data_IF_872467859587
#
_entry.id   IF_872467859587
#
_cell.length_a   1.000
_cell.length_b   1.000
_cell.length_c   1.000
_cell.angle_alpha   90.00
_cell.angle_beta   90.00
_cell.angle_gamma   90.00
#
_symmetry.space_group_name_H-M   'P 1'
#
loop_
_entity.id
_entity.type
_entity.pdbx_description
1 polymer ?
#
# COMPACT_ATOMS: atom_id res chain seq x y z
N UNK A 1 3.58 -68.06 30.63
CA UNK A 1 4.18 -67.08 32.13
C UNK A 1 5.52 -67.23 32.26
N UNK A 2 5.92 -68.08 32.23
CA UNK A 2 7.59 -67.62 32.67
C UNK A 2 8.63 -67.75 31.44
N UNK A 3 7.89 -67.65 29.90
CA UNK A 3 8.39 -66.45 29.04
C UNK A 3 8.41 -65.38 28.78
N UNK A 4 7.37 -64.73 29.32
CA UNK A 4 7.27 -63.40 29.43
C UNK A 4 7.69 -62.26 30.09
N UNK A 5 8.16 -62.85 31.72
CA UNK A 5 9.39 -63.04 32.79
C UNK A 5 10.60 -62.61 31.90
N UNK A 6 11.13 -63.80 31.44
CA UNK A 6 12.43 -64.06 30.78
C UNK A 6 12.73 -62.48 30.16
N UNK A 7 11.47 -61.80 28.77
CA UNK A 7 11.90 -60.95 27.90
C UNK A 7 11.25 -59.71 28.72
N UNK A 8 11.61 -59.40 29.82
CA UNK A 8 11.25 -58.48 30.89
C UNK A 8 12.41 -58.12 31.31
N UNK A 9 13.24 -59.08 32.10
CA UNK A 9 14.33 -58.89 33.07
C UNK A 9 15.43 -58.08 32.85
N UNK A 10 15.87 -57.94 31.08
CA UNK A 10 16.63 -56.75 30.95
C UNK A 10 16.76 -55.90 30.57
N UNK A 11 15.23 -55.35 30.48
CA UNK A 11 13.92 -53.91 30.66
C UNK A 11 14.24 -53.63 31.82
N UNK A 12 14.16 -54.66 33.04
CA UNK A 12 14.39 -54.19 34.80
C UNK A 12 15.45 -53.98 35.22
N UNK A 13 16.69 -54.40 34.48
CA UNK A 13 17.84 -54.13 35.13
C UNK A 13 18.63 -52.88 34.26
N UNK A 14 18.24 -52.72 33.02
CA UNK A 14 18.31 -51.00 32.51
C UNK A 14 17.27 -50.11 32.90
N UNK A 15 16.44 -50.48 33.84
CA UNK A 15 15.25 -49.37 33.95
C UNK A 15 15.70 -47.96 34.96
N UNK A 16 16.82 -48.35 35.80
CA UNK A 16 17.58 -46.95 36.40
C UNK A 16 18.39 -46.27 35.65
N UNK A 17 19.05 -47.31 34.30
CA UNK A 17 19.57 -46.41 33.54
C UNK A 17 18.88 -45.19 32.54
N UNK A 18 17.55 -45.86 32.41
CA UNK A 18 16.65 -45.23 31.41
C UNK A 18 15.96 -44.16 32.65
N UNK A 19 15.90 -44.53 33.62
CA UNK A 19 15.36 -43.17 34.92
C UNK A 19 16.23 -42.21 34.92
N UNK A 20 17.48 -42.31 34.85
CA UNK A 20 18.75 -41.40 35.35
C UNK A 20 18.69 -40.80 33.82
N UNK A 21 18.35 -41.42 32.54
CA UNK A 21 19.31 -40.75 31.40
C UNK A 21 17.59 -39.48 30.78
N UNK A 22 16.38 -39.85 31.90
CA UNK A 22 15.16 -39.46 31.47
C UNK A 22 15.32 -38.07 32.79
N UNK A 23 15.82 -38.08 33.63
CA UNK A 23 15.81 -37.36 34.61
C UNK A 23 17.02 -36.16 34.29
N UNK A 24 18.19 -36.58 33.75
CA UNK A 24 19.00 -35.78 33.19
C UNK A 24 18.67 -35.03 32.00
N UNK A 25 17.91 -35.35 30.94
CA UNK A 25 17.45 -34.66 29.90
C UNK A 25 15.81 -33.96 30.16
N UNK A 26 15.08 -34.10 31.68
CA UNK A 26 14.76 -33.31 31.64
C UNK A 26 15.11 -31.95 32.59
N UNK A 27 16.62 -32.44 33.35
CA UNK A 27 17.28 -31.24 34.12
C UNK A 27 17.56 -30.72 33.40
N UNK A 28 18.48 -30.60 31.88
CA UNK A 28 18.96 -29.78 30.61
C UNK A 28 17.90 -29.13 29.83
N UNK A 29 16.99 -30.10 29.76
CA UNK A 29 15.35 -28.91 29.04
C UNK A 29 15.05 -27.83 30.18
N UNK A 30 15.06 -28.19 31.37
CA UNK A 30 14.64 -27.27 32.38
C UNK A 30 15.68 -25.81 32.44
N UNK A 31 17.00 -26.24 31.95
CA UNK A 31 17.62 -25.35 32.29
C UNK A 31 17.76 -24.56 30.56
N UNK A 32 17.72 -25.60 29.70
CA UNK A 32 17.61 -24.76 28.35
C UNK A 32 16.27 -23.55 28.07
N UNK A 33 14.86 -24.15 28.81
CA UNK A 33 14.47 -23.14 28.73
C UNK A 33 14.31 -22.09 29.09
N UNK A 34 15.15 -21.95 30.60
CA UNK A 34 15.56 -20.67 31.12
C UNK A 34 16.82 -19.88 30.48
N UNK A 35 16.96 -20.34 29.16
CA UNK A 35 17.83 -19.74 28.49
C UNK A 35 17.33 -19.23 26.98
N UNK A 36 15.87 -19.51 26.80
CA UNK A 36 15.20 -19.00 26.08
C UNK A 36 13.93 -18.51 26.42
N UNK A 37 13.96 -16.96 25.20
CA UNK A 37 13.22 -16.06 25.43
C UNK A 37 11.32 -16.71 24.84
N UNK A 38 10.85 -16.45 25.57
CA UNK A 38 9.54 -16.67 25.06
C UNK A 38 8.92 -16.09 23.87
N UNK A 39 8.31 -16.57 22.88
CA UNK A 39 7.92 -15.71 21.68
C UNK A 39 6.55 -15.93 21.84
N UNK A 40 5.83 -14.56 22.28
CA UNK A 40 3.96 -14.82 22.15
C UNK A 40 3.89 -14.15 20.59
N UNK A 41 2.31 -14.57 20.61
CA UNK A 41 2.30 -14.47 19.06
C UNK A 41 0.62 -13.25 19.07
N UNK A 42 0.63 -12.43 18.64
CA UNK A 42 -1.10 -12.06 18.43
C UNK A 42 -1.25 -11.89 17.28
N UNK A 43 -2.66 -12.01 16.85
CA UNK A 43 -3.31 -12.13 15.28
C UNK A 43 -4.59 -11.52 15.49
N UNK A 44 -4.37 -10.63 14.27
CA UNK A 44 -5.73 -9.60 14.01
C UNK A 44 -6.19 -10.12 12.96
N UNK A 45 -7.30 -10.32 12.70
CA UNK A 45 -8.21 -10.47 11.50
C UNK A 45 -8.98 -9.61 10.47
N UNK A 46 -8.66 -9.31 9.61
CA UNK A 46 -9.24 -7.89 8.67
C UNK A 46 -10.27 -8.80 7.41
N UNK A 47 -11.19 -8.25 7.30
CA UNK A 47 -12.08 -8.51 6.78
C UNK A 47 -12.30 -7.47 5.12
N UNK A 48 -11.77 -7.96 4.22
CA UNK A 48 -11.98 -7.14 2.93
C UNK A 48 -13.15 -6.88 2.81
N UNK A 49 -13.62 -5.90 2.03
CA UNK A 49 -15.40 -5.30 1.73
C UNK A 49 -14.69 -5.90 0.24
N UNK A 50 -15.77 -6.57 -0.20
CA UNK A 50 -16.49 -7.12 -1.30
C UNK A 50 -16.92 -6.12 -1.96
N UNK A 51 -15.62 -5.30 -3.05
CA UNK A 51 -15.75 -4.95 -4.44
C UNK A 51 -16.43 -4.81 -5.24
N UNK A 52 -17.97 -5.77 -5.12
CA UNK A 52 -19.20 -5.96 -5.95
C UNK A 52 -20.17 -4.85 -5.57
N UNK A 53 -20.26 -4.43 -4.33
CA UNK A 53 -21.43 -3.85 -3.67
C UNK A 53 -21.21 -2.10 -4.29
N UNK A 54 -21.98 -2.36 -5.63
CA UNK A 54 -22.08 -0.58 -6.06
C UNK A 54 -21.80 -0.32 -7.53
N UNK A 55 -22.09 -1.77 -8.23
CA UNK A 55 -21.96 -1.39 -9.68
C UNK A 55 -23.53 -2.25 -10.06
N UNK A 56 -24.03 -1.25 -10.53
CA UNK A 56 -25.70 -1.82 -11.05
C UNK A 56 -24.79 -3.12 -12.19
N UNK A 57 -25.49 -3.83 -12.86
CA UNK A 57 -25.41 -4.98 -13.60
C UNK A 57 -23.59 -5.96 -14.11
N UNK A 58 -23.71 -6.98 -12.63
CA UNK A 58 -22.59 -7.45 -12.82
C UNK A 58 -23.23 -9.36 -13.27
N UNK A 59 -24.02 -9.66 -14.29
CA UNK A 59 -24.21 -10.92 -14.43
C UNK A 59 -23.20 -10.83 -16.11
N UNK A 60 -22.63 -10.18 -16.47
CA UNK A 60 -21.58 -10.43 -18.09
C UNK A 60 -20.20 -10.87 -17.29
N UNK A 61 -19.56 -10.96 -16.02
CA UNK A 61 -18.58 -11.06 -15.64
C UNK A 61 -18.10 -12.32 -14.00
N UNK A 62 -19.39 -12.79 -13.81
CA UNK A 62 -19.59 -13.58 -13.08
C UNK A 62 -18.30 -14.68 -13.10
N UNK A 63 -18.58 -15.16 -14.34
CA UNK A 63 -17.27 -16.31 -14.57
C UNK A 63 -15.54 -15.74 -14.10
N UNK A 64 -15.29 -14.57 -14.14
CA UNK A 64 -14.12 -14.08 -14.05
C UNK A 64 -13.69 -13.54 -12.06
N UNK A 65 -14.49 -13.65 -11.83
CA UNK A 65 -14.71 -13.29 -10.58
C UNK A 65 -13.68 -14.09 -9.43
N UNK A 66 -13.57 -15.56 -9.70
CA UNK A 66 -12.86 -16.46 -9.05
C UNK A 66 -11.17 -16.08 -9.03
N UNK A 67 -10.73 -16.41 -10.17
CA UNK A 67 -9.76 -15.65 -10.44
C UNK A 67 -9.06 -14.65 -10.31
N UNK A 68 -9.99 -13.46 -10.38
CA UNK A 68 -9.63 -12.03 -9.60
C UNK A 68 -9.78 -12.06 -8.36
N UNK A 69 -10.73 -13.01 -7.28
CA UNK A 69 -10.71 -12.78 -5.65
C UNK A 69 -9.28 -13.24 -5.52
N UNK A 70 -8.81 -14.20 -5.50
CA UNK A 70 -7.29 -15.07 -5.43
C UNK A 70 -6.09 -13.91 -5.60
N UNK A 71 -6.23 -13.24 -6.32
CA UNK A 71 -5.02 -11.97 -6.73
C UNK A 71 -5.44 -10.78 -6.14
N UNK A 72 -6.16 -10.58 -5.49
CA UNK A 72 -6.57 -9.70 -5.20
C UNK A 72 -6.62 -9.39 -3.50
N UNK A 73 -6.51 -10.94 -2.65
CA UNK A 73 -5.93 -10.81 -1.25
C UNK A 73 -4.30 -11.28 -1.31
N UNK A 74 -4.17 -11.69 -2.31
CA UNK A 74 -2.77 -11.57 -2.45
C UNK A 74 -2.17 -10.33 -2.70
N UNK A 75 -2.70 -9.56 -3.64
CA UNK A 75 -1.96 -7.95 -3.63
C UNK A 75 -2.25 -6.97 -2.06
N UNK A 76 -3.28 -7.55 -1.91
CA UNK A 76 -3.60 -7.07 -0.40
C UNK A 76 -2.49 -7.23 1.06
N UNK A 77 -2.41 -8.60 0.77
CA UNK A 77 -1.61 -9.12 1.17
C UNK A 77 0.01 -8.56 1.23
N UNK A 78 0.59 -8.38 -0.05
CA UNK A 78 1.51 -7.99 -0.28
C UNK A 78 1.94 -6.19 0.38
N UNK A 79 0.31 -5.44 0.07
CA UNK A 79 0.55 -4.17 0.78
C UNK A 79 0.49 -3.90 1.74
N UNK A 80 -0.16 -4.93 2.91
CA UNK A 80 0.09 -5.00 4.45
C UNK A 80 1.58 -5.40 4.36
N UNK A 81 2.35 -6.09 3.65
CA UNK A 81 4.11 -6.55 3.72
C UNK A 81 4.83 -5.24 3.18
N UNK A 82 4.34 -4.44 2.37
CA UNK A 82 5.05 -3.05 2.02
C UNK A 82 6.03 -2.73 3.27
N UNK A 83 7.05 -2.12 2.71
CA UNK A 83 8.00 -1.00 3.44
C UNK A 83 7.49 -0.13 4.09
N UNK A 84 6.61 0.77 3.15
CA UNK A 84 6.30 2.10 3.52
C UNK A 84 4.79 2.04 4.54
N UNK A 85 3.91 0.82 4.52
CA UNK A 85 3.10 0.45 5.64
C UNK A 85 3.59 0.40 6.81
N UNK A 86 4.32 -0.47 6.56
CA UNK A 86 5.30 -0.74 7.79
C UNK A 86 6.21 0.41 8.58
N UNK A 87 6.45 1.32 7.81
CA UNK A 87 7.05 2.30 8.12
C UNK A 87 6.11 2.87 8.78
N UNK A 88 5.36 3.34 8.14
CA UNK A 88 4.24 4.42 9.08
C UNK A 88 3.32 3.98 10.16
N UNK A 89 3.31 2.58 9.90
CA UNK A 89 2.92 1.87 11.56
C UNK A 89 3.90 1.67 12.27
N UNK A 90 5.34 1.43 11.54
CA UNK A 90 6.34 1.82 13.18
C UNK A 90 6.65 2.95 13.85
N UNK A 91 6.48 3.95 13.04
CA UNK A 91 6.22 5.24 13.41
C UNK A 91 5.43 5.55 14.40
N UNK A 92 4.21 5.49 14.15
CA UNK A 92 2.80 5.66 15.08
C UNK A 92 3.04 5.29 16.64
N UNK A 93 3.53 3.87 16.52
CA UNK A 93 3.77 3.66 17.77
C UNK A 93 5.63 3.17 18.57
N UNK A 94 5.85 4.26 17.61
CA UNK A 94 7.25 4.90 18.21
C UNK A 94 8.57 3.26 18.54
N UNK A 95 8.14 2.36 17.45
CA UNK A 95 9.00 0.88 17.71
C UNK A 95 10.56 1.36 17.00
N UNK A 96 10.67 2.07 17.01
CA UNK A 96 11.83 2.31 16.31
C UNK A 96 13.25 2.31 17.75
N UNK A 97 12.42 2.82 18.79
CA UNK A 97 13.51 2.37 20.07
C UNK A 97 13.24 0.97 20.96
N UNK A 98 14.28 0.07 21.67
CA UNK A 98 14.27 -0.70 22.37
C UNK A 98 14.64 -0.47 23.59
N UNK A 99 14.57 -0.70 24.62
CA UNK A 99 15.10 -0.73 26.42
C UNK A 99 15.42 -1.92 26.46
N UNK A 100 16.47 -2.43 27.09
CA UNK A 100 16.62 -3.49 27.71
C UNK A 100 17.26 -3.60 29.05
N UNK A 101 16.41 -4.36 29.98
CA UNK A 101 17.54 -4.63 31.19
C UNK A 101 18.07 -5.53 31.09
N UNK A 102 19.37 -5.26 31.81
CA UNK A 102 20.54 -6.20 31.38
C UNK A 102 20.35 -7.32 33.01
N UNK A 103 20.25 -8.07 32.36
CA UNK A 103 20.51 -9.22 33.64
C UNK A 103 21.95 -10.42 33.79
N UNK A 104 21.73 -10.59 34.50
CA UNK A 104 22.95 -12.01 34.70
C UNK A 104 22.85 -12.93 34.06
N UNK A 105 22.18 -13.27 33.43
CA UNK A 105 21.28 -14.64 32.24
C UNK A 105 21.23 -14.43 30.94
N UNK A 106 20.21 -13.14 30.97
CA UNK A 106 19.32 -12.80 29.87
C UNK A 106 19.15 -11.72 30.14
N UNK A 107 19.04 -10.40 28.76
CA UNK A 107 19.03 -9.16 28.95
C UNK A 107 17.03 -9.75 28.82
N UNK A 108 16.36 -8.85 29.49
CA UNK A 108 14.85 -8.66 29.34
C UNK A 108 14.73 -7.15 28.77
N UNK A 109 13.57 -7.33 27.11
CA UNK A 109 13.00 -6.16 26.90
C UNK A 109 12.34 -5.71 27.65
N UNK A 110 12.16 -4.54 28.03
CA UNK A 110 11.18 -3.68 28.11
C UNK A 110 10.49 -2.75 27.14
N UNK A 111 8.71 -2.95 27.44
CA UNK A 111 8.53 -1.95 26.39
C UNK A 111 7.63 -0.69 27.52
N UNK A 112 6.36 -1.31 27.79
CA UNK A 112 5.50 -0.40 28.57
C UNK A 112 6.01 -0.60 30.25
N UNK A 113 6.71 -1.07 30.87
CA UNK A 113 6.95 -2.12 31.91
C UNK A 113 7.95 -1.11 32.27
N UNK A 114 8.64 -0.32 31.35
CA UNK A 114 10.23 0.63 31.70
C UNK A 114 9.60 1.66 32.99
N UNK A 115 11.00 1.50 33.75
CA UNK A 115 10.72 2.35 34.64
C UNK A 115 11.78 3.58 34.36
N UNK A 116 12.21 3.76 33.00
CA UNK A 116 12.59 4.84 32.98
C UNK A 116 12.17 5.20 31.16
N UNK A 117 12.26 6.37 30.97
CA UNK A 117 11.35 6.59 29.50
C UNK A 117 12.92 7.27 28.75
N UNK A 118 12.87 7.21 27.71
CA UNK A 118 14.77 7.86 26.81
C UNK A 118 14.03 8.72 25.94
N UNK A 119 14.28 9.71 26.13
CA UNK A 119 13.99 10.83 24.35
C UNK A 119 15.01 11.24 24.12
N UNK A 120 15.45 10.84 22.48
CA UNK A 120 16.61 11.23 21.89
C UNK A 120 16.47 12.44 21.24
N UNK A 121 16.95 13.43 21.40
CA UNK A 121 17.05 14.86 21.03
C UNK A 121 17.55 15.04 19.86
N UNK A 122 18.85 14.50 19.63
CA UNK A 122 19.59 14.12 18.29
C UNK A 122 20.67 13.00 18.23
N UNK A 123 20.60 11.94 17.60
CA UNK A 123 20.57 10.85 17.65
C UNK A 123 21.30 10.31 16.67
N UNK A 124 21.54 10.66 15.15
CA UNK A 124 21.55 10.17 13.89
C UNK A 124 22.92 9.58 13.65
N UNK A 125 23.57 9.95 14.73
CA UNK A 125 24.94 9.01 14.59
C UNK A 125 24.72 8.15 15.53
N UNK A 126 23.67 8.15 16.39
CA UNK A 126 24.10 6.36 17.15
C UNK A 126 22.96 5.55 17.00
N UNK A 127 22.23 5.29 15.65
CA UNK A 127 21.48 4.66 14.95
C UNK A 127 22.02 3.04 14.92
N UNK A 128 21.27 2.28 15.55
CA UNK A 128 22.14 1.05 15.41
C UNK A 128 22.77 0.10 16.45
N UNK A 129 23.51 1.34 17.37
CA UNK A 129 23.92 1.08 18.37
C UNK A 129 23.70 1.04 19.61
N UNK A 130 24.30 0.32 20.50
CA UNK A 130 23.88 0.23 21.75
C UNK A 130 24.64 1.19 22.99
N UNK A 131 23.59 1.77 23.83
CA UNK A 131 24.04 2.45 24.43
C UNK A 131 23.69 2.08 26.07
N UNK A 132 24.79 2.35 26.48
CA UNK A 132 24.30 1.78 28.13
C UNK A 132 23.78 2.52 28.95
N UNK A 133 23.21 2.46 29.95
CA UNK A 133 22.53 3.07 30.78
C UNK A 133 22.91 2.67 32.49
N UNK A 134 23.57 3.22 33.28
CA UNK A 134 23.37 2.68 34.59
C UNK A 134 22.60 3.16 35.64
N UNK A 135 21.34 3.15 35.88
CA UNK A 135 20.85 4.03 37.42
C UNK A 135 21.68 3.34 38.68
N UNK A 136 22.33 4.55 39.01
CA UNK A 136 22.87 4.71 40.07
C UNK A 136 22.18 5.08 41.32
N UNK A 137 20.93 5.66 41.31
CA UNK A 137 20.29 6.27 42.20
C UNK A 137 18.67 6.65 41.98
N UNK A 138 17.95 7.31 42.90
CA UNK A 138 16.82 7.49 42.10
C UNK A 138 16.83 8.72 41.46
N UNK A 139 18.04 9.81 41.40
CA UNK A 139 18.49 10.92 40.67
C UNK A 139 19.00 11.10 39.79
N UNK A 140 20.51 9.96 39.44
CA UNK A 140 21.21 9.93 39.00
C UNK A 140 21.53 8.39 38.31
N UNK A 141 22.04 8.78 37.31
CA UNK A 141 22.61 7.61 36.58
C UNK A 141 24.14 7.95 35.55
N UNK A 142 24.59 6.84 34.95
CA UNK A 142 25.56 7.30 33.92
C UNK A 142 25.25 6.58 32.57
N UNK A 143 25.72 7.36 31.61
CA UNK A 143 25.34 6.93 30.38
C UNK A 143 27.54 6.19 29.31
N UNK A 144 27.11 5.28 29.02
CA UNK A 144 28.34 4.39 28.30
C UNK A 144 27.84 4.60 26.98
N UNK A 145 27.97 5.35 26.03
CA UNK A 145 27.98 4.99 24.54
C UNK A 145 29.93 4.34 24.46
N UNK A 146 29.66 3.93 23.03
CA UNK A 146 30.91 3.31 22.23
C UNK A 146 31.69 4.19 22.53
N UNK A 147 32.87 4.15 22.44
CA UNK A 147 34.41 5.18 22.13
C UNK A 147 34.11 6.27 23.18
N UNK A 148 33.22 6.38 24.03
CA UNK A 148 33.51 7.44 24.80
C UNK A 148 33.79 6.95 25.82
N UNK A 149 33.87 8.43 27.04
CA UNK A 149 34.00 8.19 28.33
C UNK A 149 32.83 8.04 29.03
N UNK A 150 32.68 7.38 30.25
CA UNK A 150 31.14 7.98 31.24
C UNK A 150 30.88 8.84 31.41
N UNK A 151 29.43 9.30 31.03
CA UNK A 151 28.78 10.23 31.10
C UNK A 151 28.06 10.07 32.55
N UNK A 152 28.32 11.03 33.44
CA UNK A 152 27.24 11.06 34.31
C UNK A 152 25.56 11.84 33.96
N UNK A 153 24.61 11.86 34.53
CA UNK A 153 23.16 12.95 34.19
C UNK A 153 22.66 12.45 35.46
N UNK A 154 21.67 13.79 35.50
CA UNK A 154 20.47 13.60 36.20
C UNK A 154 19.28 13.34 35.79
N UNK A 155 17.93 12.78 36.15
CA UNK A 155 16.89 12.48 35.23
C UNK A 155 16.20 13.92 35.25
N UNK A 156 15.80 13.88 33.89
CA UNK A 156 14.87 15.41 33.78
C UNK A 156 16.19 16.50 33.02
N UNK A 157 17.61 16.11 33.19
CA UNK A 157 18.43 16.94 32.45
C UNK A 157 19.38 16.49 31.24
N UNK A 158 19.10 17.41 30.12
CA UNK A 158 20.16 16.54 29.04
C UNK A 158 21.27 16.45 29.61
N UNK A 159 21.56 15.36 28.72
CA UNK A 159 22.93 14.64 28.86
C UNK A 159 23.55 14.84 27.56
N UNK A 160 24.30 15.75 27.12
CA UNK A 160 24.94 15.56 25.73
C UNK A 160 26.45 14.55 26.03
N UNK A 161 26.31 13.86 24.78
CA UNK A 161 27.33 13.09 24.37
C UNK A 161 27.98 13.73 23.20
N UNK A 162 29.46 12.92 22.72
CA UNK A 162 29.79 13.86 21.43
C UNK A 162 29.30 13.54 20.47
N UNK A 163 28.40 12.80 19.89
CA UNK A 163 27.73 12.98 18.57
C UNK A 163 26.56 13.34 19.10
N UNK A 164 25.77 13.60 20.07
CA UNK A 164 24.39 13.99 19.99
C UNK A 164 23.78 13.79 21.46
N UNK A 165 22.53 14.44 21.37
CA UNK A 165 21.72 14.68 23.29
C UNK A 165 20.81 13.49 23.23
N UNK A 166 20.34 13.12 24.55
CA UNK A 166 19.83 12.64 25.38
C UNK A 166 18.87 13.05 26.37
N UNK A 167 18.12 12.81 26.61
CA UNK A 167 16.88 13.17 28.01
C UNK A 167 16.17 11.86 28.22
N UNK A 168 16.64 11.90 29.73
CA UNK A 168 16.02 10.21 30.27
C UNK A 168 15.56 10.71 31.60
N UNK A 169 14.29 10.84 31.42
CA UNK A 169 13.50 10.55 32.88
C UNK A 169 12.35 9.50 33.15
N UNK A 170 12.19 9.52 34.25
CA UNK A 170 11.64 8.44 34.96
C UNK A 170 10.12 8.30 34.73
N UNK A 171 9.63 7.13 34.46
CA UNK A 171 7.91 6.90 34.54
C UNK A 171 7.26 7.35 35.92
N UNK A 172 7.10 8.11 35.92
CA UNK A 172 6.58 8.52 37.37
C UNK A 172 5.14 7.67 37.45
N UNK A 173 4.56 7.66 36.33
CA UNK A 173 3.21 6.67 36.18
C UNK A 173 2.96 5.40 36.47
N UNK A 174 4.32 4.70 36.19
CA UNK A 174 4.52 3.15 36.03
C UNK A 174 4.90 2.93 37.83
N UNK A 175 5.91 3.79 38.29
CA UNK A 175 6.30 4.03 39.27
C UNK A 175 5.38 4.16 40.81
N UNK A 176 3.96 5.12 40.26
CA UNK A 176 3.42 5.03 40.84
C UNK A 176 2.41 4.30 41.06
N UNK A 177 1.84 3.25 40.21
CA UNK A 177 1.21 2.25 39.55
C UNK A 177 1.73 0.71 40.35
N UNK A 178 3.15 0.78 40.19
CA UNK A 178 4.11 -0.13 41.13
C UNK A 178 4.71 -0.12 41.89
N UNK A 179 4.71 0.33 43.09
CA UNK A 179 6.02 0.97 44.31
C UNK A 179 6.96 -0.15 44.18
N UNK A 180 7.30 -1.25 43.82
CA UNK A 180 8.23 -2.19 44.16
C UNK A 180 8.71 -2.16 42.40
N UNK A 181 8.95 -1.33 41.31
CA UNK A 181 9.67 -1.14 40.52
C UNK A 181 10.78 -1.15 40.92
N UNK A 182 11.99 -1.73 40.47
CA UNK A 182 13.67 -1.52 40.67
C UNK A 182 13.59 -0.63 39.82
N UNK A 183 13.91 0.59 40.29
CA UNK A 183 14.74 1.36 38.94
C UNK A 183 16.10 1.66 39.10
N UNK A 184 16.93 0.93 39.75
CA UNK A 184 18.32 0.97 39.92
C UNK A 184 18.76 -0.31 38.95
N UNK A 185 19.62 -0.35 38.33
CA UNK A 185 20.12 -0.80 37.37
C UNK A 185 20.66 -0.58 36.10
N UNK A 186 21.31 -1.43 35.28
CA UNK A 186 21.91 -1.36 33.84
C UNK A 186 20.70 -1.82 32.95
N UNK A 187 21.18 -0.63 32.67
CA UNK A 187 19.89 -0.82 31.12
C UNK A 187 20.80 -0.69 29.55
N UNK A 188 20.17 -1.24 28.89
CA UNK A 188 20.66 -1.36 27.44
C UNK A 188 19.71 -0.16 26.39
N UNK A 189 20.10 0.77 25.75
CA UNK A 189 19.18 1.28 25.05
C UNK A 189 19.34 1.07 23.32
N UNK A 190 18.60 1.10 22.09
CA UNK A 190 18.99 1.03 20.91
C UNK A 190 17.99 1.88 20.57
N UNK A 191 18.34 2.82 19.75
CA UNK A 191 17.61 3.50 18.59
C UNK A 191 17.87 2.31 17.13
N UNK A 192 16.86 2.06 16.32
CA UNK A 192 17.17 1.60 14.90
C UNK A 192 16.89 1.92 14.05
N UNK A 193 17.52 1.81 12.84
CA UNK A 193 17.47 2.60 12.13
C UNK A 193 15.89 2.07 11.09
N UNK A 194 15.30 2.87 10.54
CA UNK A 194 14.06 2.80 9.37
C UNK A 194 14.57 1.11 8.60
N UNK A 195 15.35 1.12 8.15
CA UNK A 195 16.27 -0.13 7.09
C UNK A 195 15.96 -1.55 8.38
N UNK A 196 16.74 -1.56 9.34
CA UNK A 196 16.83 -2.13 10.35
C UNK A 196 15.20 -3.00 11.06
N UNK A 197 14.57 -2.10 11.04
CA UNK A 197 13.41 -1.69 11.94
C UNK A 197 12.73 -2.74 11.24
N UNK A 198 12.55 -2.73 9.99
CA UNK A 198 12.05 -2.82 8.76
C UNK A 198 12.27 -4.10 8.52
N UNK A 199 13.34 -4.46 8.60
CA UNK A 199 13.72 -6.06 8.11
C UNK A 199 13.21 -6.89 9.47
N UNK A 200 13.80 -5.95 11.24
CA UNK A 200 13.17 -7.03 11.66
C UNK A 200 11.67 -7.48 11.70
N UNK A 201 10.91 -5.79 11.43
CA UNK A 201 9.06 -6.31 11.65
C UNK A 201 8.91 -7.53 10.87
N UNK A 202 9.71 -7.31 9.48
CA UNK A 202 9.26 -8.44 8.10
C UNK A 202 9.57 -9.92 8.75
N UNK A 203 10.47 -9.73 9.74
CA UNK A 203 11.04 -11.28 10.26
C UNK A 203 10.21 -11.77 10.72
N UNK A 204 9.43 -11.23 11.78
CA UNK A 204 8.60 -11.51 12.89
C UNK A 204 6.75 -11.26 12.38
N UNK A 205 6.32 -10.74 11.36
CA UNK A 205 5.27 -10.56 10.53
C UNK A 205 4.98 -11.57 9.83
N UNK A 206 3.83 -12.44 9.85
CA UNK A 206 3.29 -13.14 8.78
C UNK A 206 1.77 -12.26 8.72
N UNK A 207 1.53 -12.77 7.18
CA UNK A 207 0.11 -12.19 6.90
C UNK A 207 -0.06 -13.39 5.58
N UNK A 208 -1.01 -13.55 6.34
CA UNK A 208 -1.47 -15.18 5.36
C UNK A 208 -2.98 -14.95 5.17
N UNK A 209 -3.64 -15.38 4.19
CA UNK A 209 -5.21 -15.95 4.40
C UNK A 209 -5.82 -16.49 5.63
N UNK A 210 -6.85 -15.70 6.11
CA UNK A 210 -7.37 -16.71 7.05
C UNK A 210 -8.07 -18.04 6.72
N UNK A 211 -8.68 -17.96 5.16
CA UNK A 211 -8.90 -19.55 5.16
C UNK A 211 -9.21 -18.89 3.49
N UNK A 212 -9.29 -20.07 2.40
CA UNK A 212 -9.16 -20.14 0.79
C UNK A 212 -10.60 -19.19 0.38
N UNK A 213 -11.89 -19.37 1.01
CA UNK A 213 -12.88 -19.08 0.15
C UNK A 213 -13.10 -18.23 0.97
N UNK A 214 -12.85 -17.22 1.99
CA UNK A 214 -13.41 -15.97 2.57
C UNK A 214 -12.36 -15.25 2.57
N UNK A 215 -12.65 -13.81 1.80
CA UNK A 215 -11.86 -11.95 1.87
C UNK A 215 -11.35 -11.83 3.33
N UNK A 216 -10.85 -12.77 4.10
CA UNK A 216 -10.18 -12.49 5.59
C UNK A 216 -8.76 -12.89 5.58
N UNK A 217 -7.99 -11.80 6.18
CA UNK A 217 -6.61 -11.74 5.97
C UNK A 217 -6.30 -11.56 7.48
N UNK A 218 -5.43 -12.76 8.01
CA UNK A 218 -4.89 -12.69 9.35
C UNK A 218 -3.43 -12.33 9.13
N UNK A 219 -2.88 -11.58 9.86
CA UNK A 219 -1.91 -10.15 10.34
C UNK A 219 -1.54 -11.56 11.63
N UNK A 220 -0.37 -11.44 11.71
CA UNK A 220 0.36 -12.32 12.99
C UNK A 220 1.33 -11.73 13.11
N UNK A 221 1.74 -11.25 14.77
CA UNK A 221 2.97 -10.78 14.96
C UNK A 221 3.57 -11.48 16.17
N UNK A 222 4.61 -11.77 16.03
CA UNK A 222 5.49 -12.45 17.01
C UNK A 222 6.82 -11.96 18.11
N UNK A 223 6.57 -11.45 19.38
CA UNK A 223 7.30 -10.64 20.16
C UNK A 223 7.11 -11.47 21.35
N UNK A 224 8.87 -11.14 22.13
CA UNK A 224 9.15 -11.56 23.28
C UNK A 224 8.41 -11.13 24.81
N UNK A 225 7.61 -9.65 24.27
CA UNK A 225 6.42 -9.42 24.93
C UNK A 225 4.80 -9.26 24.39
N UNK A 226 4.07 -10.12 24.74
CA UNK A 226 2.69 -10.00 24.62
C UNK A 226 1.85 -8.57 24.18
N UNK A 227 2.27 -7.51 24.45
CA UNK A 227 1.44 -6.59 24.61
C UNK A 227 1.49 -6.04 23.46
N UNK A 228 3.48 -5.77 22.90
CA UNK A 228 4.41 -5.07 22.00
C UNK A 228 3.36 -5.63 20.85
N UNK A 229 3.54 -7.36 21.11
CA UNK A 229 2.63 -7.82 19.44
C UNK A 229 1.12 -7.17 19.29
N UNK A 230 0.77 -7.16 20.16
CA UNK A 230 -0.84 -6.99 20.14
C UNK A 230 -0.76 -5.74 19.68
N UNK A 231 -0.18 -4.33 20.23
CA UNK A 231 -0.03 -2.98 19.72
C UNK A 231 0.58 -3.17 17.89
N UNK A 232 1.21 -4.10 18.00
CA UNK A 232 2.11 -3.63 16.37
C UNK A 232 0.66 -4.31 15.79
N UNK A 233 0.06 -5.61 15.55
CA UNK A 233 -0.74 -6.08 14.85
C UNK A 233 -1.76 -5.10 14.76
N UNK A 234 -2.50 -4.55 15.65
CA UNK A 234 -3.63 -3.81 16.00
C UNK A 234 -3.35 -2.39 15.44
N UNK A 235 -2.34 -1.77 15.27
CA UNK A 235 -1.76 -0.75 14.36
C UNK A 235 -2.02 -0.60 13.33
N UNK A 236 -0.87 -2.00 12.57
CA UNK A 236 -0.95 -2.38 11.38
C UNK A 236 -2.32 -2.51 10.71
N UNK A 237 -3.18 -3.03 11.24
CA UNK A 237 -4.35 -2.98 11.02
C UNK A 237 -5.40 -2.46 10.59
N UNK A 238 -5.06 -0.89 11.51
CA UNK A 238 -5.29 0.24 11.71
C UNK A 238 -4.93 1.00 10.70
N UNK A 239 -3.74 0.94 10.46
CA UNK A 239 -2.69 2.12 9.44
C UNK A 239 -3.49 1.78 7.92
N UNK A 240 -3.28 0.14 7.70
CA UNK A 240 -3.58 -0.74 6.61
C UNK A 240 -5.53 0.18 6.16
N UNK A 241 -6.35 -0.03 7.50
CA UNK A 241 -7.68 0.40 7.27
C UNK A 241 -7.66 1.83 6.48
N UNK A 242 -6.66 3.10 7.28
CA UNK A 242 -6.69 4.30 7.47
C UNK A 242 -6.21 4.72 5.44
N UNK A 243 -4.99 3.77 5.05
CA UNK A 243 -4.61 4.11 4.23
C UNK A 243 -5.37 3.53 2.65
N UNK A 244 -6.13 1.98 3.49
CA UNK A 244 -7.10 1.78 1.93
C UNK A 244 -8.29 2.59 2.35
N UNK A 245 -9.16 3.25 3.64
CA UNK A 245 -9.46 4.80 3.17
C UNK A 245 -9.46 5.92 2.38
N UNK A 246 -8.04 6.33 2.65
CA UNK A 246 -7.58 7.43 2.07
C UNK A 246 -7.15 7.55 0.37
N UNK A 247 -6.80 5.86 0.05
CA UNK A 247 -6.88 6.10 -1.14
C UNK A 247 -8.27 5.41 -2.39
N UNK A 248 -8.57 4.94 -1.54
CA UNK A 248 -10.61 5.08 -2.13
C UNK A 248 -11.08 6.41 -2.21
N UNK A 249 -10.36 7.16 -0.89
CA UNK A 249 -11.04 8.69 -1.25
C UNK A 249 -10.36 9.47 -2.22
N UNK A 250 -9.10 9.82 -2.65
CA UNK A 250 -8.31 10.22 -3.45
C UNK A 250 -8.49 9.72 -5.02
N UNK A 251 -9.33 8.46 -5.07
CA UNK A 251 -9.64 7.79 -6.05
C UNK A 251 -10.94 8.31 -6.72
N UNK A 252 -12.06 8.63 -5.46
CA UNK A 252 -13.43 8.80 -5.89
C UNK A 252 -13.00 10.38 -5.95
N UNK A 253 -12.29 11.37 -5.16
CA UNK A 253 -12.01 12.78 -5.30
C UNK A 253 -11.57 12.86 -6.92
N UNK A 254 -10.65 11.89 -7.22
CA UNK A 254 -10.01 12.38 -8.74
C UNK A 254 -11.17 11.84 -10.08
N UNK A 255 -11.84 10.90 -9.52
CA UNK A 255 -13.14 10.70 -10.45
C UNK A 255 -13.81 11.87 -10.23
N UNK A 256 -14.69 11.97 -9.19
CA UNK A 256 -15.77 13.03 -9.11
C UNK A 256 -15.34 14.33 -10.05
N UNK A 257 -13.76 14.94 -9.61
CA UNK A 257 -13.14 16.39 -10.58
C UNK A 257 -13.33 15.53 -11.97
N UNK A 258 -13.10 15.04 -11.89
CA UNK A 258 -12.82 14.43 -13.61
C UNK A 258 -14.37 14.43 -14.29
N UNK A 259 -14.82 13.83 -14.14
CA UNK A 259 -16.73 14.14 -13.88
C UNK A 259 -17.18 15.75 -14.43
N UNK A 260 -16.94 16.55 -13.18
CA UNK A 260 -17.42 17.67 -13.14
C UNK A 260 -16.48 18.38 -14.47
N UNK A 261 -15.35 18.41 -14.83
CA UNK A 261 -15.04 18.69 -15.39
C UNK A 261 -15.37 18.71 -17.05
N UNK A 262 -16.02 17.06 -16.80
CA UNK A 262 -16.34 16.50 -18.40
C UNK A 262 -17.82 17.23 -18.39
N UNK A 263 -18.44 17.29 -17.11
CA UNK A 263 -19.93 17.99 -17.33
C UNK A 263 -20.12 19.52 -17.86
N UNK A 264 -18.97 20.55 -17.43
CA UNK A 264 -18.81 21.24 -18.26
C UNK A 264 -17.97 21.71 -19.50
N UNK A 265 -17.10 20.43 -19.61
CA UNK A 265 -17.00 20.64 -21.14
C UNK A 265 -18.51 20.36 -22.07
N UNK A 266 -19.00 19.30 -22.22
CA UNK A 266 -20.16 18.79 -22.24
C UNK A 266 -21.66 20.05 -22.25
N UNK A 267 -21.78 20.26 -21.03
CA UNK A 267 -22.39 21.91 -20.88
C UNK A 267 -22.13 23.26 -21.94
N UNK A 268 -20.50 23.47 -22.19
CA UNK A 268 -20.44 24.61 -23.07
C UNK A 268 -20.42 23.81 -24.77
N UNK A 269 -20.29 22.54 -24.42
CA UNK A 269 -20.59 22.12 -26.12
C UNK A 269 -22.22 22.04 -26.49
N UNK A 270 -22.59 21.89 -25.45
CA UNK A 270 -24.31 21.94 -25.72
C UNK A 270 -25.43 23.16 -25.97
N UNK A 271 -24.27 24.13 -24.48
CA UNK A 271 -24.69 25.99 -25.26
C UNK A 271 -24.29 26.34 -26.81
N UNK A 272 -23.43 26.12 -26.85
CA UNK A 272 -22.43 26.36 -28.44
C UNK A 272 -23.34 25.64 -29.58
N UNK A 273 -24.03 24.68 -29.33
CA UNK A 273 -24.67 23.54 -30.04
C UNK A 273 -26.64 24.24 -29.99
N UNK A 274 -27.10 24.88 -29.07
CA UNK A 274 -28.01 25.69 -28.79
C UNK A 274 -28.22 26.97 -29.41
N UNK A 275 -27.00 27.66 -28.90
CA UNK A 275 -26.87 29.01 -29.38
C UNK A 275 -26.39 28.59 -31.25
N UNK A 276 -25.78 27.61 -31.94
CA UNK A 276 -26.15 27.57 -33.40
C UNK A 276 -27.32 27.40 -34.10
N UNK A 277 -27.76 26.27 -32.95
CA UNK A 277 -29.18 25.97 -33.29
C UNK A 277 -30.25 27.14 -33.32
N UNK A 278 -30.12 28.18 -32.50
CA UNK A 278 -30.74 28.84 -32.50
C UNK A 278 -30.76 30.37 -33.52
N UNK A 279 -29.66 30.39 -33.39
CA UNK A 279 -29.02 30.98 -34.46
C UNK A 279 -29.70 30.80 -36.23
N UNK A 280 -29.13 29.88 -36.30
CA UNK A 280 -29.92 28.98 -37.28
C UNK A 280 -31.04 28.99 -37.62
N UNK A 281 -31.65 29.30 -36.96
CA UNK A 281 -33.51 29.31 -36.74
C UNK A 281 -33.79 30.51 -36.71
N UNK A 282 -33.08 31.40 -36.09
CA UNK A 282 -33.37 32.97 -36.06
C UNK A 282 -33.10 33.65 -37.51
N UNK A 283 -31.55 33.26 -38.11
CA UNK A 283 -31.56 33.57 -39.17
C UNK A 283 -31.99 33.07 -40.64
N UNK A 284 -32.94 31.77 -40.78
CA UNK A 284 -33.10 30.90 -41.57
C UNK A 284 -35.20 31.39 -42.07
N UNK A 285 -35.94 31.44 -40.60
CA UNK A 285 -37.26 31.38 -40.43
C UNK A 285 -37.73 30.17 -40.97
N UNK A 286 -37.29 29.09 -39.98
CA UNK A 286 -37.86 27.78 -40.54
C UNK A 286 -38.82 27.65 -39.18
N UNK A 287 -40.43 27.37 -39.95
CA UNK A 287 -41.47 26.84 -39.09
C UNK A 287 -41.58 25.45 -39.39
N UNK A 288 -40.95 24.68 -39.98
CA UNK A 288 -41.94 23.14 -40.25
C UNK A 288 -40.53 22.42 -40.71
N UNK A 289 -39.63 21.81 -40.17
CA UNK A 289 -38.51 20.94 -40.06
C UNK A 289 -38.18 20.14 -39.25
N UNK A 290 -39.66 19.68 -39.03
CA UNK A 290 -39.78 19.23 -37.45
C UNK A 290 -39.45 17.68 -37.23
N UNK A 291 -39.21 16.90 -38.47
CA UNK A 291 -39.13 15.34 -38.04
C UNK A 291 -38.02 14.24 -38.86
N UNK A 292 -37.92 15.01 -39.54
CA UNK A 292 -36.10 14.83 -40.29
C UNK A 292 -35.71 15.17 -40.19
N UNK A 293 -36.07 16.53 -39.74
CA UNK A 293 -34.42 17.05 -38.92
C UNK A 293 -33.67 16.86 -37.69
N UNK A 294 -34.74 16.26 -36.80
CA UNK A 294 -34.74 15.89 -35.44
C UNK A 294 -34.02 14.68 -35.56
N UNK A 295 -34.10 14.06 -36.46
CA UNK A 295 -33.65 12.57 -36.19
C UNK A 295 -32.19 12.35 -37.03
N UNK A 296 -31.56 13.43 -37.78
CA UNK A 296 -30.81 13.70 -38.32
C UNK A 296 -29.62 14.58 -37.52
N UNK A 297 -29.66 15.42 -36.63
CA UNK A 297 -29.31 16.38 -35.51
C UNK A 297 -28.96 15.67 -34.16
N UNK A 298 -30.14 14.59 -33.79
CA UNK A 298 -30.04 13.53 -32.96
C UNK A 298 -28.59 12.86 -33.11
N UNK A 299 -28.57 12.07 -34.38
CA UNK A 299 -27.70 11.49 -35.12
C UNK A 299 -26.44 11.96 -34.92
N UNK A 300 -26.19 13.62 -35.40
CA UNK A 300 -25.24 14.23 -35.70
C UNK A 300 -24.52 14.39 -34.56
N UNK A 301 -25.53 14.79 -32.83
CA UNK A 301 -25.22 14.61 -31.69
C UNK A 301 -24.59 13.85 -31.21
N UNK A 302 -25.55 12.53 -31.50
CA UNK A 302 -24.72 10.91 -30.70
C UNK A 302 -23.03 10.75 -31.38
N UNK A 303 -23.13 10.96 -32.76
CA UNK A 303 -21.61 10.94 -33.13
C UNK A 303 -20.70 11.93 -32.65
N UNK A 304 -21.18 13.20 -32.73
CA UNK A 304 -19.93 13.91 -32.10
C UNK A 304 -19.80 14.03 -30.46
N UNK A 305 -20.80 12.99 -29.53
CA UNK A 305 -20.52 12.77 -28.06
C UNK A 305 -19.61 11.67 -28.57
N UNK A 306 -19.70 10.79 -29.23
CA UNK A 306 -18.67 9.50 -29.41
C UNK A 306 -16.98 10.31 -29.89
N UNK A 307 -17.23 11.10 -30.86
CA UNK A 307 -16.09 11.84 -31.57
C UNK A 307 -15.17 12.46 -29.82
N UNK A 308 -15.63 13.09 -29.31
CA UNK A 308 -15.63 14.02 -27.94
C UNK A 308 -14.96 12.55 -26.89
N UNK A 309 -15.85 11.75 -26.93
CA UNK A 309 -14.93 9.93 -26.25
C UNK A 309 -13.80 9.97 -26.64
N UNK A 310 -13.71 9.24 -27.75
CA UNK A 310 -12.69 8.87 -28.54
C UNK A 310 -11.09 9.71 -28.74
N UNK A 311 -11.75 11.52 -28.85
CA UNK A 311 -10.48 12.03 -28.29
C UNK A 311 -9.88 11.92 -26.95
N UNK A 312 -10.53 12.13 -26.04
CA UNK A 312 -10.46 11.83 -24.52
C UNK A 312 -9.53 10.46 -24.39
N UNK A 313 -9.99 9.42 -24.98
CA UNK A 313 -9.43 8.26 -24.47
C UNK A 313 -7.77 8.62 -25.59
N UNK A 314 -7.82 9.20 -27.06
CA UNK A 314 -6.41 9.63 -27.56
C UNK A 314 -5.38 10.61 -26.87
N UNK A 315 -6.22 11.31 -26.18
CA UNK A 315 -4.93 12.12 -25.12
C UNK A 315 -4.57 11.70 -23.73
N UNK A 316 -5.60 10.76 -22.84
CA UNK A 316 -5.29 9.31 -22.12
C UNK A 316 -3.88 8.76 -22.45
N UNK A 317 -4.24 8.36 -23.74
CA UNK A 317 -3.45 7.06 -24.13
C UNK A 317 -1.92 8.00 -24.88
N UNK A 318 -1.68 9.14 -24.70
CA UNK A 318 -1.05 10.15 -25.64
C UNK A 318 -0.29 10.50 -24.22
N UNK A 319 -0.78 11.20 -23.01
CA UNK A 319 -0.37 11.03 -21.64
C UNK A 319 0.77 9.92 -21.11
N UNK A 320 -0.28 8.65 -20.89
CA UNK A 320 0.24 7.65 -21.18
C UNK A 320 1.64 7.34 -21.32
N UNK A 321 1.50 7.30 -22.63
CA UNK A 321 2.85 7.33 -23.70
C UNK A 321 4.11 8.16 -23.33
N UNK A 322 3.57 9.14 -23.56
CA UNK A 322 4.65 10.59 -23.14
C UNK A 322 5.38 10.33 -21.33
N UNK A 323 4.76 10.06 -20.46
CA UNK A 323 5.18 9.49 -19.37
C UNK A 323 5.94 8.35 -19.25
N UNK A 324 5.51 7.06 -20.11
CA UNK A 324 6.43 6.24 -20.21
C UNK A 324 7.58 6.22 -20.55
N UNK A 325 7.47 7.09 -21.74
CA UNK A 325 8.83 7.20 -22.75
C UNK A 325 9.84 8.22 -21.74
N UNK A 326 9.49 9.09 -20.92
CA UNK A 326 10.06 9.86 -20.01
C UNK A 326 10.78 9.50 -18.93
N UNK A 327 11.17 7.87 -18.99
CA UNK A 327 11.63 7.55 -17.73
C UNK A 327 11.33 7.35 -16.43
N UNK A 328 9.75 8.02 -15.98
CA UNK A 328 9.36 8.46 -14.46
C UNK A 328 9.33 7.17 -14.38
N UNK A 329 10.01 6.14 -13.68
CA UNK A 329 9.41 4.65 -13.32
C UNK A 329 8.64 4.75 -12.02
N UNK A 330 8.35 5.57 -11.59
CA UNK A 330 7.38 5.61 -10.25
C UNK A 330 5.93 6.36 -10.74
N UNK A 331 6.16 6.90 -12.04
CA UNK A 331 4.75 7.18 -12.78
C UNK A 331 3.29 7.13 -12.42
N UNK A 332 3.64 5.44 -12.60
CA UNK A 332 1.79 4.44 -12.59
C UNK A 332 1.73 3.93 -11.13
N UNK A 333 2.52 3.79 -10.20
CA UNK A 333 2.23 4.10 -8.67
C UNK A 333 1.31 5.46 -8.54
N UNK A 334 1.42 6.25 -9.03
CA UNK A 334 0.66 7.99 -8.67
C UNK A 334 -0.42 7.97 -9.82
N UNK A 335 -0.52 6.71 -10.76
CA UNK A 335 -1.33 7.62 -11.79
C UNK A 335 -3.03 6.84 -11.34
N UNK A 336 -3.83 7.69 -11.57
CA UNK A 336 -5.10 7.72 -11.13
C UNK A 336 -5.59 5.98 -11.97
N UNK A 337 -6.54 5.08 -11.59
CA UNK A 337 -6.70 3.72 -12.13
C UNK A 337 -7.17 4.19 -13.35
N UNK A 338 -6.74 3.96 -14.85
CA UNK A 338 -6.64 3.48 -15.65
C UNK A 338 -7.54 2.93 -16.31
N UNK A 339 -9.02 2.35 -15.52
CA UNK A 339 -10.20 1.87 -16.53
C UNK A 339 -10.97 2.35 -17.69
N UNK A 340 -9.96 3.09 -17.83
CA UNK A 340 -10.56 4.02 -19.91
C UNK A 340 -9.99 3.05 -20.84
N UNK A 341 -8.78 2.21 -20.68
CA UNK A 341 -8.60 1.32 -21.74
C UNK A 341 -9.49 0.16 -22.24
N UNK A 342 -10.02 0.45 -23.48
CA UNK A 342 -10.82 -0.97 -24.05
C UNK A 342 -9.93 -2.21 -24.41
N UNK A 343 -8.72 -2.28 -24.36
CA UNK A 343 -7.71 -3.12 -24.11
C UNK A 343 -7.12 -3.74 -23.33
N UNK A 344 -7.59 -5.36 -23.56
CA UNK A 344 -7.38 -6.40 -22.16
C UNK A 344 -5.86 -6.05 -22.17
N UNK A 345 -5.10 -6.59 -22.89
CA UNK A 345 -3.91 -6.69 -23.41
C UNK A 345 -3.08 -4.98 -22.51
N UNK A 346 -3.41 -4.54 -22.82
CA UNK A 346 -2.67 -3.18 -21.78
C UNK A 346 -3.05 -2.82 -20.85
N UNK A 347 -4.50 -3.18 -20.31
CA UNK A 347 -4.66 -3.11 -18.95
C UNK A 347 -3.75 -3.73 -17.93
N UNK A 348 -3.66 -5.18 -18.85
CA UNK A 348 -2.49 -6.41 -17.51
C UNK A 348 -1.13 -5.94 -18.08
N UNK A 349 -1.07 -5.51 -18.96
CA UNK A 349 0.63 -5.21 -19.21
C UNK A 349 1.35 -3.67 -17.93
N UNK A 350 -0.52 -2.80 -18.00
CA UNK A 350 -0.64 -1.65 -16.96
C UNK A 350 -0.39 -2.33 -15.47
N UNK A 351 -0.79 -3.47 -15.45
CA UNK A 351 -1.20 -3.81 -13.58
C UNK A 351 0.40 -4.55 -13.54
N UNK A 352 1.23 -5.29 -14.63
CA UNK A 352 2.00 -5.82 -14.17
C UNK A 352 3.40 -4.81 -14.25
N UNK A 353 3.44 -3.80 -14.72
CA UNK A 353 4.45 -2.72 -14.80
C UNK A 353 3.99 -2.39 -13.45
N UNK A 354 2.93 -2.08 -13.09
CA UNK A 354 2.51 -1.24 -11.56
C UNK A 354 3.04 -2.17 -10.38
N UNK A 355 2.88 -3.04 -10.61
CA UNK A 355 3.64 -4.54 -9.28
C UNK A 355 4.74 -4.24 -9.32
N UNK A 356 5.86 -4.23 -10.71
CA UNK A 356 7.03 -4.53 -10.91
C UNK A 356 7.81 -3.14 -9.99
N UNK A 357 7.50 -2.09 -10.60
CA UNK A 357 7.99 -0.69 -9.86
C UNK A 357 7.83 -0.84 -8.30
N UNK A 358 6.42 -1.27 -7.65
CA UNK A 358 6.24 -1.59 -6.40
C UNK A 358 7.40 -2.40 -5.67
N UNK A 359 7.44 -3.69 -6.39
CA UNK A 359 8.78 -4.58 -6.21
C UNK A 359 10.39 -3.99 -6.07
N UNK A 360 10.58 -3.01 -7.31
CA UNK A 360 11.51 -2.44 -7.77
C UNK A 360 11.69 -1.35 -6.42
N UNK A 361 10.62 -0.59 -5.19
CA UNK A 361 10.59 0.11 -4.61
C UNK A 361 10.58 -0.12 -3.54
N UNK A 362 10.11 -1.16 -3.40
CA UNK A 362 10.54 -2.46 -1.84
C UNK A 362 12.15 -2.69 -2.09
N UNK A 363 12.21 -3.17 -2.87
CA UNK A 363 13.89 -3.62 -2.94
C UNK A 363 15.18 -2.17 -2.81
N UNK A 364 14.99 -0.90 -3.48
CA UNK A 364 15.83 -0.33 -3.35
C UNK A 364 15.47 0.55 -1.83
N UNK A 365 14.60 0.40 -0.75
CA UNK A 365 14.46 0.27 0.59
C UNK A 365 15.52 -0.24 1.46
N UNK A 366 15.79 -1.34 0.54
CA UNK A 366 17.21 -2.83 1.68
C UNK A 366 18.21 -2.90 0.55
N UNK A 367 18.28 -2.30 -0.33
CA UNK A 367 19.27 -2.53 -1.43
C UNK A 367 20.18 -1.54 -1.86
N UNK A 368 20.96 -1.22 -2.49
CA UNK A 368 21.70 -0.13 -3.46
C UNK A 368 21.22 -0.17 -5.06
N UNK A 369 21.30 0.67 -5.67
CA UNK A 369 20.18 0.80 -7.30
C UNK A 369 21.64 -0.57 -7.81
N UNK A 370 22.38 -0.45 -7.66
CA UNK A 370 23.60 -1.80 -8.24
C UNK A 370 23.34 -3.03 -7.70
N UNK A 371 22.34 -3.57 -7.23
CA UNK A 371 22.87 -4.98 -6.49
C UNK A 371 21.99 -5.46 -7.44
N UNK A 372 22.38 -6.66 -7.62
CA UNK A 372 21.54 -7.84 -8.77
C UNK A 372 20.59 -7.73 -8.43
N UNK A 373 19.85 -8.34 -7.79
CA UNK A 373 18.60 -8.12 -7.39
C UNK A 373 17.49 -6.95 -8.31
N UNK A 374 17.98 -5.57 -7.46
CA UNK A 374 17.30 -4.45 -7.96
C UNK A 374 17.27 -4.28 -9.68
N UNK A 375 18.61 -4.66 -10.36
CA UNK A 375 18.82 -4.88 -11.91
C UNK A 375 17.98 -5.70 -12.41
N UNK A 376 17.46 -6.98 -11.69
CA UNK A 376 17.09 -8.49 -12.51
C UNK A 376 15.56 -7.55 -12.87
N UNK A 377 15.20 -6.75 -11.55
CA UNK A 377 13.69 -5.81 -11.54
C UNK A 377 13.26 -4.92 -12.52
N UNK A 378 14.49 -4.44 -12.59
CA UNK A 378 14.91 -3.34 -13.78
C UNK A 378 14.84 -3.60 -14.97
N UNK A 379 15.64 -4.46 -15.64
CA UNK A 379 15.43 -5.47 -16.65
C UNK A 379 13.99 -6.09 -17.23
N UNK A 380 13.22 -6.71 -16.13
CA UNK A 380 12.28 -7.19 -16.46
C UNK A 380 11.00 -5.74 -16.96
N UNK A 381 11.01 -4.28 -15.70
CA UNK A 381 10.57 -3.70 -16.20
C UNK A 381 10.40 -2.75 -17.30
N UNK A 382 11.97 -2.24 -17.59
CA UNK A 382 12.05 -1.78 -18.97
C UNK A 382 11.42 -2.67 -20.67
N UNK A 383 11.51 -4.27 -20.20
CA UNK A 383 11.12 -5.03 -21.10
C UNK A 383 9.80 -5.06 -21.30
N UNK A 384 8.86 -5.08 -20.27
CA UNK A 384 7.33 -4.69 -19.65
C UNK A 384 7.50 -3.18 -20.98
N UNK A 385 7.80 -2.11 -20.34
CA UNK A 385 7.49 -0.67 -20.52
C UNK A 385 7.49 -0.54 -21.87
N UNK A 386 8.50 -1.28 -22.96
CA UNK A 386 8.72 -1.80 -24.38
C UNK A 386 7.33 -1.73 -24.99
N UNK A 387 6.85 -3.33 -24.56
CA UNK A 387 5.73 -3.93 -24.80
C UNK A 387 4.28 -3.38 -24.51
N UNK A 388 4.59 -2.34 -23.56
CA UNK A 388 3.32 -1.20 -22.84
C UNK A 388 3.13 -0.28 -23.77
N UNK A 389 4.78 0.28 -24.69
CA UNK A 389 4.28 1.71 -25.14
C UNK A 389 3.79 1.18 -26.78
N UNK A 390 3.82 -0.25 -26.94
CA UNK A 390 3.77 -0.44 -29.01
C UNK A 390 2.51 -0.91 -28.85
N UNK A 391 1.93 -1.29 -27.07
CA UNK A 391 0.54 -1.65 -27.02
C UNK A 391 -0.34 -0.49 -27.50
N UNK A 392 0.10 0.36 -26.40
CA UNK A 392 -0.11 1.81 -26.43
C UNK A 392 -0.12 2.53 -27.69
N UNK A 393 0.63 2.67 -28.39
CA UNK A 393 0.91 3.36 -30.00
C UNK A 393 0.02 2.80 -30.64
N UNK A 394 -0.14 1.02 -30.77
CA UNK A 394 -0.91 0.65 -31.77
C UNK A 394 -2.42 0.89 -31.61
N UNK A 395 -2.86 0.70 -30.04
CA UNK A 395 -4.41 1.25 -29.87
C UNK A 395 -4.68 2.77 -29.98
N UNK A 396 -3.63 3.33 -29.81
CA UNK A 396 -3.57 5.19 -29.85
C UNK A 396 -4.08 5.34 -31.70
N UNK A 397 -3.06 4.49 -32.97
CA UNK A 397 -3.45 4.66 -33.89
C UNK A 397 -4.55 4.22 -34.51
N UNK A 398 -5.23 3.08 -33.63
CA UNK A 398 -6.63 2.59 -34.22
C UNK A 398 -7.86 3.35 -33.43
N UNK A 399 -7.32 4.31 -32.39
CA UNK A 399 -8.73 4.94 -31.94
C UNK A 399 -8.44 6.41 -32.79
N UNK A 400 -7.27 6.53 -33.12
CA UNK A 400 -7.00 7.88 -34.12
C UNK A 400 -7.49 7.66 -35.85
N UNK A 401 -7.63 6.34 -36.37
CA UNK A 401 -8.54 6.14 -37.34
C UNK A 401 -9.78 5.71 -37.54
N UNK A 402 -10.51 5.52 -36.03
CA UNK A 402 -12.00 5.33 -35.93
C UNK A 402 -12.17 6.53 -36.14
N UNK A 403 -11.60 8.30 -34.83
CA UNK A 403 -11.24 9.20 -34.93
C UNK A 403 -11.52 10.01 -36.55
N UNK A 404 -10.76 9.88 -37.34
CA UNK A 404 -10.98 10.76 -38.79
C UNK A 404 -11.68 10.08 -39.56
N UNK A 405 -12.60 8.65 -39.06
CA UNK A 405 -13.62 8.34 -39.74
C UNK A 405 -14.77 9.19 -38.99
N UNK A 406 -14.89 8.72 -37.76
CA UNK A 406 -16.09 9.49 -37.63
C UNK A 406 -16.64 10.77 -37.57
N UNK A 407 -15.20 11.47 -37.97
CA UNK A 407 -14.99 13.02 -38.04
C UNK A 407 -15.44 13.37 -39.45
N UNK A 408 -15.09 12.70 -40.64
CA UNK A 408 -15.60 12.94 -41.70
C UNK A 408 -17.24 12.47 -42.29
N UNK A 409 -17.74 11.70 -41.23
CA UNK A 409 -18.98 10.88 -41.23
C UNK A 409 -19.77 12.50 -41.25
N UNK A 410 -19.16 13.37 -39.84
CA UNK A 410 -20.02 13.97 -39.07
C UNK A 410 -19.96 15.28 -40.06
N UNK A 411 -18.74 15.10 -40.50
CA UNK A 411 -18.59 16.45 -41.80
C UNK A 411 -19.85 15.97 -43.09
N UNK A 412 -19.37 14.81 -43.23
CA UNK A 412 -20.47 15.12 -44.39
C UNK A 412 -21.75 14.93 -44.38
N UNK A 413 -22.34 14.69 -43.12
CA UNK A 413 -23.63 14.70 -42.23
C UNK A 413 -24.30 16.06 -42.42
N UNK A 414 -22.94 16.71 -41.65
CA UNK A 414 -23.14 18.28 -41.35
C UNK A 414 -23.54 18.62 -42.72
N UNK A 415 -22.98 18.97 -44.12
CA UNK A 415 -23.01 18.97 -45.24
C UNK A 415 -24.51 19.03 -45.72
N UNK A 416 -24.99 17.78 -45.76
CA UNK A 416 -26.19 16.80 -46.15
C UNK A 416 -27.19 18.00 -45.45
N UNK A 417 -27.08 18.26 -44.29
CA UNK A 417 -28.15 18.93 -43.61
C UNK A 417 -28.17 20.44 -43.70
N UNK A 418 -26.63 21.55 -43.67
CA UNK A 418 -27.06 22.50 -44.61
C UNK A 418 -27.30 22.18 -46.09
N UNK A 419 -26.97 21.56 -47.03
CA UNK A 419 -27.50 21.58 -48.47
C UNK A 419 -29.21 21.71 -48.07
N UNK A 420 -30.13 20.49 -47.07
CA UNK A 420 -31.71 20.67 -47.66
C UNK A 420 -31.82 22.12 -46.83
N UNK A 421 -31.37 22.50 -45.81
CA UNK A 421 -31.79 23.74 -45.24
C UNK A 421 -32.11 24.67 -46.14
N UNK A 422 -30.64 24.96 -46.82
CA UNK A 422 -30.54 25.93 -48.11
C UNK A 422 -31.74 25.79 -48.86
N UNK A 423 -31.58 24.63 -49.33
CA UNK A 423 -33.02 24.21 -50.65
C UNK A 423 -34.09 24.64 -49.92
N UNK A 424 -34.72 24.28 -48.39
CA UNK A 424 -36.42 24.51 -47.74
C UNK A 424 -35.96 26.27 -48.05
N UNK A 425 -34.86 26.85 -47.67
CA UNK A 425 -34.76 28.05 -47.41
C UNK A 425 -35.15 28.88 -48.96
N UNK A 426 -34.55 27.97 -50.08
CA UNK A 426 -34.82 28.99 -51.23
C UNK A 426 -36.67 28.55 -51.93
N UNK A 427 -37.59 27.27 -51.10
CA UNK A 427 -38.49 26.94 -51.31
C UNK A 427 -39.44 27.89 -50.41
N UNK A 428 -39.07 28.66 -49.20
CA UNK A 428 -39.66 29.08 -48.57
C UNK A 428 -40.13 30.37 -49.36
N UNK A 429 -38.39 30.90 -49.58
CA UNK A 429 -38.73 32.38 -51.05
C UNK A 429 -39.76 32.21 -52.25
N UNK A 430 -39.88 30.81 -52.45
CA UNK A 430 -40.65 30.71 -53.64
C UNK A 430 -41.95 30.49 -53.02
N UNK A 431 -42.60 30.62 -52.47
CA UNK A 431 -43.77 30.44 -51.72
C UNK A 431 -44.31 31.64 -51.27
N UNK A 432 -43.48 32.90 -51.10
CA UNK A 432 -43.93 34.07 -50.12
C UNK A 432 -43.90 35.33 -51.68
N UNK A 433 -43.50 34.89 -52.97
CA UNK A 433 -44.12 36.04 -54.07
C UNK A 433 -45.61 34.94 -54.60
#
# INVERSE_FOLDING_TARGET
MKESIRLIRPFLRGLPLIILSIVITVLMAKKYLTYVTPLYESTVKIKLADLTQGLPNNNLFKDFDVFASTNKIAAEIELMKSSSLLDKTTEKIHFNSELYRVGSVMNQELYLDAPIVINPLSFAHYLDIKIGINVLSESTFSIKAPEEKLVNGTFGDTVNLSLGSILIYKNEQLLADKPNTDLVGNYEYIKMSNEKLIIKVKKNLDVIPADKDVPVISIIYKSAIPQKSADFVNQLAKSYIEDYIESKYTAAETTVRFLDDRIQQVSIDLSTSENLIEDYKNNKGIVNLRQESETDLRKIAQQKMQLANIKISLEAMQELEDNLRNDNKDFLLKAPNFQTYTDLLSTELLRKVKNLQAERRDLLLIFTPNDTRVKVIEDKLDDLIVYLIEGVTNSKRNQRTKYLQLKAEIEEAQSVFDGFASKQKDLNVMNRD
#
